data_IF_529859254276
#
_entry.id   IF_529859254276
#
_cell.length_a   1.000
_cell.length_b   1.000
_cell.length_c   1.000
_cell.angle_alpha   90.00
_cell.angle_beta   90.00
_cell.angle_gamma   90.00
#
_symmetry.space_group_name_H-M   'P 1'
#
loop_
_entity.id
_entity.type
_entity.pdbx_description
1 polymer ?
#
# COMPACT_ATOMS: atom_id res chain seq x y z
N UNK A 1 -8.17 -28.00 2.63
CA UNK A 1 -9.24 -27.51 1.03
C UNK A 1 -9.41 -26.22 1.95
N UNK A 2 -9.65 -25.40 0.50
CA UNK A 2 -9.73 -23.85 0.50
C UNK A 2 -11.75 -23.51 0.72
N UNK A 3 -12.18 -22.95 1.51
CA UNK A 3 -13.76 -22.33 1.46
C UNK A 3 -13.87 -21.43 0.33
N UNK A 4 -14.95 -21.33 0.24
CA UNK A 4 -15.48 -20.10 -0.90
C UNK A 4 -15.41 -18.75 -0.48
N UNK A 5 -15.31 -18.67 0.94
CA UNK A 5 -14.54 -17.60 1.76
C UNK A 5 -13.37 -17.21 1.26
N UNK A 6 -12.57 -17.85 1.61
CA UNK A 6 -11.26 -18.03 1.09
C UNK A 6 -10.71 -17.41 -0.27
N UNK A 7 -11.65 -18.53 -1.47
CA UNK A 7 -11.71 -17.71 -2.78
C UNK A 7 -11.75 -16.32 -2.99
N UNK A 8 -13.36 -15.48 -2.41
CA UNK A 8 -13.89 -14.41 -2.09
C UNK A 8 -12.80 -13.45 -1.21
N UNK A 9 -11.95 -13.93 -0.15
CA UNK A 9 -10.91 -13.00 -0.11
C UNK A 9 -9.99 -12.74 -0.92
N UNK A 10 -9.16 -13.93 -1.85
CA UNK A 10 -8.65 -13.64 -2.48
C UNK A 10 -8.51 -12.60 -3.89
N UNK A 11 -10.01 -12.38 -4.57
CA UNK A 11 -10.34 -12.09 -5.10
C UNK A 11 -10.55 -10.46 -4.91
N UNK A 12 -11.04 -10.32 -3.50
CA UNK A 12 -11.09 -9.14 -2.56
C UNK A 12 -9.28 -8.67 -2.62
N UNK A 13 -8.42 -8.90 -2.59
CA UNK A 13 -6.85 -9.34 -2.61
C UNK A 13 -6.00 -8.61 -3.79
N UNK A 14 -6.70 -9.40 -4.56
CA UNK A 14 -6.26 -9.17 -5.99
C UNK A 14 -7.34 -7.74 -6.89
N UNK A 15 -7.96 -7.04 -5.68
CA UNK A 15 -8.91 -5.77 -6.50
C UNK A 15 -10.18 -6.48 -7.59
N UNK A 16 -10.39 -7.86 -8.23
CA UNK A 16 -10.97 -8.28 -9.03
C UNK A 16 -12.43 -7.93 -8.20
N UNK A 17 -13.05 -8.06 -7.53
CA UNK A 17 -14.45 -8.03 -6.94
C UNK A 17 -14.31 -6.81 -6.07
N UNK A 18 -15.40 -5.56 -5.83
CA UNK A 18 -15.95 -4.90 -5.43
C UNK A 18 -16.21 -5.28 -3.88
N UNK A 19 -16.05 -4.46 -2.60
CA UNK A 19 -16.45 -4.70 -1.21
C UNK A 19 -17.63 -4.69 -1.32
N UNK A 20 -18.46 -4.23 -1.90
CA UNK A 20 -20.32 -4.75 -2.01
C UNK A 20 -20.28 -6.21 -2.30
N UNK A 21 -19.81 -6.65 -3.33
CA UNK A 21 -20.15 -8.02 -4.06
C UNK A 21 -19.29 -9.04 -3.22
N UNK A 22 -18.02 -8.57 -2.33
CA UNK A 22 -17.79 -9.59 -1.36
C UNK A 22 -18.11 -9.76 0.09
N UNK A 23 -19.06 -7.95 0.49
CA UNK A 23 -20.03 -8.46 1.70
C UNK A 23 -21.36 -9.02 0.71
N UNK A 24 -22.20 -8.94 -0.15
CA UNK A 24 -22.97 -9.39 -0.38
C UNK A 24 -22.68 -11.15 -0.53
N UNK A 25 -22.02 -11.35 -1.03
CA UNK A 25 -21.30 -13.10 -1.00
C UNK A 25 -21.06 -13.32 0.15
N UNK A 26 -20.33 -12.71 1.05
CA UNK A 26 -20.40 -13.25 2.70
C UNK A 26 -21.35 -13.39 3.36
N UNK A 27 -22.31 -12.28 3.08
CA UNK A 27 -23.77 -12.67 3.86
C UNK A 27 -24.27 -13.65 3.62
N UNK A 28 -24.07 -14.18 2.11
CA UNK A 28 -25.34 -15.06 1.42
C UNK A 28 -24.46 -17.11 1.79
N UNK A 29 -23.14 -16.52 2.06
CA UNK A 29 -22.42 -17.82 3.37
C UNK A 29 -22.69 -17.49 4.50
N UNK A 30 -23.74 -16.71 4.66
CA UNK A 30 -23.66 -17.03 6.35
C UNK A 30 -23.02 -16.39 7.25
N UNK A 31 -22.17 -15.41 6.90
CA UNK A 31 -21.32 -14.69 7.71
C UNK A 31 -21.78 -13.50 8.66
N UNK A 32 -21.69 -14.02 9.85
CA UNK A 32 -22.43 -12.77 10.84
C UNK A 32 -22.09 -11.27 10.43
N UNK A 33 -23.25 -10.35 10.41
CA UNK A 33 -22.99 -8.88 10.41
C UNK A 33 -22.19 -8.35 11.52
N UNK A 34 -21.61 -9.06 12.28
CA UNK A 34 -20.74 -8.29 13.22
C UNK A 34 -19.19 -8.63 12.80
N UNK A 35 -18.97 -9.86 12.40
CA UNK A 35 -17.78 -10.32 11.73
C UNK A 35 -17.55 -9.59 10.29
N UNK A 36 -18.54 -8.67 9.60
CA UNK A 36 -18.49 -8.21 8.44
C UNK A 36 -17.21 -7.45 8.35
N UNK A 37 -17.00 -6.20 9.06
CA UNK A 37 -16.19 -5.21 8.67
C UNK A 37 -14.54 -5.84 9.04
N UNK A 38 -14.72 -6.75 10.21
CA UNK A 38 -13.20 -7.14 10.14
C UNK A 38 -12.58 -7.93 9.17
N UNK A 39 -13.56 -9.08 8.28
CA UNK A 39 -13.32 -9.76 7.14
C UNK A 39 -12.99 -8.86 6.12
N UNK A 40 -13.72 -8.30 5.75
CA UNK A 40 -13.81 -7.15 5.06
C UNK A 40 -12.43 -6.10 4.81
N UNK A 41 -12.09 -5.81 6.36
CA UNK A 41 -11.04 -4.73 6.32
C UNK A 41 -9.54 -6.01 5.96
N UNK A 42 -9.62 -7.50 6.24
CA UNK A 42 -8.91 -7.99 5.79
C UNK A 42 -8.24 -8.52 4.09
N UNK A 43 -9.68 -8.56 3.67
CA UNK A 43 -9.78 -8.79 2.66
C UNK A 43 -9.38 -7.66 1.34
N UNK A 44 -9.38 -6.30 1.94
CA UNK A 44 -9.31 -5.30 0.98
C UNK A 44 -8.17 -4.18 1.63
N UNK A 45 -7.13 -4.94 3.00
CA UNK A 45 -5.82 -4.43 3.07
C UNK A 45 -5.44 -4.21 2.06
N UNK A 46 -4.44 -2.60 2.14
CA UNK A 46 -3.55 -2.46 1.28
C UNK A 46 -2.23 -3.73 1.68
N UNK A 47 -1.84 -4.73 1.06
CA UNK A 47 -0.67 -5.39 1.64
C UNK A 47 0.78 -5.14 0.65
N UNK A 48 1.69 -4.62 1.27
CA UNK A 48 3.18 -4.44 1.01
C UNK A 48 3.57 -5.16 -0.37
N UNK A 49 3.51 -4.12 -1.27
CA UNK A 49 3.78 -4.52 -2.59
C UNK A 49 5.51 -4.59 -2.42
N UNK A 50 5.69 -5.90 -3.05
CA UNK A 50 7.51 -6.30 -3.27
C UNK A 50 7.94 -5.83 -4.24
N UNK A 51 8.68 -5.00 -4.65
CA UNK A 51 9.37 -4.21 -5.71
C UNK A 51 8.65 -3.12 -6.83
N UNK A 52 9.15 -2.81 -7.88
CA UNK A 52 8.36 -1.71 -8.00
C UNK A 52 9.53 -0.42 -8.34
N UNK A 53 9.10 0.16 -9.22
CA UNK A 53 10.05 1.48 -9.35
C UNK A 53 8.96 2.74 -8.94
N UNK A 54 9.22 3.16 -7.54
CA UNK A 54 8.62 4.81 -7.45
C UNK A 54 9.29 6.12 -7.93
N UNK A 55 8.44 6.80 -8.70
CA UNK A 55 8.64 7.71 -9.99
C UNK A 55 8.08 9.05 -8.52
N UNK A 56 8.70 9.63 -8.59
CA UNK A 56 8.72 10.92 -8.00
C UNK A 56 8.94 12.15 -8.80
N UNK A 57 8.15 13.18 -9.17
CA UNK A 57 8.27 14.48 -9.06
C UNK A 57 9.11 15.25 -7.86
N UNK A 58 10.20 15.88 -8.31
CA UNK A 58 10.92 16.52 -6.68
C UNK A 58 11.16 17.68 -7.71
N UNK A 59 11.10 18.78 -6.75
CA UNK A 59 11.42 20.54 -7.27
C UNK A 59 13.18 20.46 -6.77
N UNK A 60 13.83 21.32 -6.86
CA UNK A 60 14.80 21.70 -7.06
C UNK A 60 16.14 20.73 -6.81
N UNK A 61 16.25 20.09 -8.09
CA UNK A 61 17.79 19.41 -8.57
C UNK A 61 18.59 20.63 -9.04
N UNK A 62 19.46 20.92 -8.48
CA UNK A 62 20.24 22.12 -8.88
C UNK A 62 21.64 21.06 -9.37
N UNK A 63 22.48 21.41 -10.23
CA UNK A 63 23.77 21.31 -10.65
C UNK A 63 24.65 21.67 -9.58
N UNK A 64 24.52 22.77 -8.47
CA UNK A 64 25.28 23.19 -7.28
C UNK A 64 24.79 22.41 -6.33
N UNK A 65 24.23 21.46 -6.10
CA UNK A 65 23.62 20.59 -4.99
C UNK A 65 24.88 19.90 -4.53
N UNK A 66 25.17 19.84 -2.49
CA UNK A 66 25.52 18.87 -2.28
C UNK A 66 25.41 17.93 -1.56
N UNK A 67 25.60 16.60 -1.84
CA UNK A 67 25.50 15.25 -0.65
C UNK A 67 25.43 15.47 0.75
N UNK A 68 26.43 16.54 1.37
CA UNK A 68 26.34 16.29 2.57
C UNK A 68 24.64 16.64 3.53
N UNK A 69 24.51 16.13 3.99
CA UNK A 69 23.27 16.40 4.64
C UNK A 69 23.07 17.41 5.31
N UNK A 70 24.10 17.90 5.93
CA UNK A 70 24.05 19.50 6.74
C UNK A 70 23.76 20.75 5.63
N UNK A 71 24.19 20.08 4.65
CA UNK A 71 23.95 20.98 3.02
C UNK A 71 22.82 21.19 2.48
N UNK A 72 22.15 20.29 2.95
CA UNK A 72 20.71 20.21 1.91
C UNK A 72 19.86 21.38 2.25
N UNK A 73 19.44 21.78 1.11
CA UNK A 73 18.88 22.96 0.68
C UNK A 73 17.31 22.46 -0.17
N UNK A 74 17.36 21.06 -1.10
CA UNK A 74 16.17 21.33 -1.47
C UNK A 74 15.94 20.06 -1.58
N UNK A 75 14.79 19.63 -2.04
CA UNK A 75 13.74 18.33 -1.60
C UNK A 75 14.75 17.11 -2.42
N UNK A 76 15.17 17.40 -3.48
CA UNK A 76 16.07 16.68 -4.25
C UNK A 76 16.99 15.74 -2.96
N UNK A 77 18.46 16.44 -2.86
CA UNK A 77 19.12 16.00 -1.75
C UNK A 77 18.61 15.64 -0.02
N UNK A 78 17.64 16.06 -0.19
CA UNK A 78 16.83 15.54 1.48
C UNK A 78 16.28 14.07 1.23
N UNK A 79 15.50 13.60 -0.14
CA UNK A 79 15.11 12.83 -0.60
C UNK A 79 15.86 11.47 -0.68
N UNK A 80 17.35 11.65 -1.63
CA UNK A 80 18.58 10.79 -1.77
C UNK A 80 19.04 10.68 -0.14
N UNK A 81 19.29 11.79 0.60
CA UNK A 81 19.86 11.52 2.01
C UNK A 81 18.86 10.33 2.94
N UNK A 82 17.57 10.39 2.83
CA UNK A 82 16.78 9.60 3.55
C UNK A 82 17.16 7.97 2.88
N UNK A 83 17.15 7.66 1.48
CA UNK A 83 17.36 6.38 0.84
C UNK A 83 18.66 5.99 1.43
N UNK A 84 19.62 6.77 1.60
CA UNK A 84 21.07 6.25 2.22
C UNK A 84 21.43 6.21 3.85
N UNK A 85 20.45 6.57 4.09
CA UNK A 85 20.35 6.59 6.05
C UNK A 85 21.47 7.57 6.64
N UNK A 86 21.95 8.72 5.89
CA UNK A 86 22.41 9.60 6.36
C UNK A 86 21.93 11.12 6.36
N UNK A 87 20.48 10.43 6.91
CA UNK A 87 20.07 11.85 7.53
C UNK A 87 19.80 12.06 8.65
N UNK A 88 19.99 13.11 8.44
CA UNK A 88 20.54 14.78 9.82
C UNK A 88 19.10 14.71 10.74
#
# INVERSE_FOLDING_TARGET
MKTELDYLAELAGHGRISRRAFLGRAAALGVSAAMMPALAGKAFAQTAVKGGIIKAGLQGGESTNSLDPALNLSQVTFSFGKLWGEYL
#
